data_IF_291158280313
#
_entry.id   IF_291158280313
#
_cell.length_a   1.000
_cell.length_b   1.000
_cell.length_c   1.000
_cell.angle_alpha   90.00
_cell.angle_beta   90.00
_cell.angle_gamma   90.00
#
_symmetry.space_group_name_H-M   'P 1'
#
loop_
_entity.id
_entity.type
_entity.pdbx_description
1 polymer ?
#
# COMPACT_ATOMS: atom_id res chain seq x y z
N UNK A 1 16.42 -5.32 -24.40
CA UNK A 1 16.12 -5.58 -23.23
C UNK A 1 14.46 -5.92 -23.01
N UNK A 2 14.63 -6.78 -22.42
CA UNK A 2 13.43 -7.64 -22.06
C UNK A 2 12.85 -5.90 -21.21
N UNK A 3 11.31 -6.00 -21.26
CA UNK A 3 10.91 -5.09 -20.32
C UNK A 3 10.49 -5.66 -19.12
N UNK A 4 10.91 -7.37 -18.87
CA UNK A 4 10.42 -8.10 -17.73
C UNK A 4 11.73 -8.20 -17.56
N UNK A 5 12.70 -7.89 -17.70
CA UNK A 5 14.24 -7.85 -16.92
C UNK A 5 14.10 -6.61 -16.33
N UNK A 6 13.87 -4.96 -16.53
CA UNK A 6 13.28 -3.89 -16.20
C UNK A 6 12.47 -4.33 -14.87
N UNK A 7 11.56 -5.14 -14.21
CA UNK A 7 11.07 -4.60 -13.24
C UNK A 7 11.38 -6.22 -12.55
N UNK A 8 11.65 -5.99 -11.13
CA UNK A 8 11.83 -7.21 -10.09
C UNK A 8 10.91 -7.91 -9.78
N UNK A 9 9.73 -8.36 -10.52
CA UNK A 9 9.06 -9.10 -10.49
C UNK A 9 8.91 -9.59 -11.62
N UNK A 10 9.47 -11.43 -11.11
CA UNK A 10 9.07 -12.03 -12.09
C UNK A 10 7.45 -13.56 -11.53
N UNK A 11 7.19 -13.59 -12.43
CA UNK A 11 5.56 -14.29 -12.23
C UNK A 11 5.78 -15.23 -11.16
N UNK A 12 6.88 -15.53 -10.54
CA UNK A 12 7.81 -16.68 -9.51
C UNK A 12 6.92 -15.90 -7.88
N UNK A 13 6.69 -14.60 -8.00
CA UNK A 13 6.65 -13.78 -6.73
C UNK A 13 4.77 -13.69 -6.61
N UNK A 14 3.83 -14.18 -8.04
CA UNK A 14 2.40 -13.95 -7.72
C UNK A 14 2.06 -13.85 -6.87
N UNK A 15 0.69 -13.73 -6.87
CA UNK A 15 -0.27 -12.69 -6.05
C UNK A 15 0.38 -12.73 -4.42
N UNK A 16 0.80 -13.35 -4.15
CA UNK A 16 1.57 -13.09 -2.42
C UNK A 16 2.70 -11.92 -2.31
N UNK A 17 3.07 -11.72 -3.74
CA UNK A 17 4.31 -10.71 -3.98
C UNK A 17 3.37 -9.04 -3.82
N UNK A 18 2.54 -9.49 -4.65
CA UNK A 18 1.30 -8.05 -4.92
C UNK A 18 0.62 -7.96 -3.58
N UNK A 19 0.24 -8.76 -3.02
CA UNK A 19 -0.35 -8.49 -1.34
C UNK A 19 0.78 -7.71 -0.24
N UNK A 20 1.98 -8.88 -0.48
CA UNK A 20 3.11 -7.75 0.41
C UNK A 20 3.34 -6.45 0.33
N UNK A 21 4.02 -6.64 -1.17
CA UNK A 21 4.21 -5.17 -1.60
C UNK A 21 2.94 -4.03 -2.22
N UNK A 22 1.54 -4.17 -2.09
CA UNK A 22 0.47 -3.43 -1.93
C UNK A 22 0.47 -3.10 -0.46
N UNK A 23 0.33 -3.97 0.62
CA UNK A 23 0.30 -3.72 1.86
C UNK A 23 1.25 -2.74 2.57
N UNK A 24 2.40 -2.86 2.50
CA UNK A 24 3.72 -2.05 2.59
C UNK A 24 4.04 -1.19 2.12
N UNK A 25 3.59 -1.15 0.63
CA UNK A 25 3.19 0.36 -0.29
C UNK A 25 2.78 1.20 0.33
N UNK A 26 1.31 1.28 0.67
CA UNK A 26 0.35 1.56 1.00
C UNK A 26 0.23 1.51 2.65
N UNK A 27 1.13 1.73 2.94
CA UNK A 27 1.52 2.07 4.75
C UNK A 27 2.22 3.83 4.50
N UNK A 28 2.58 3.74 3.69
CA UNK A 28 3.23 5.41 3.16
C UNK A 28 2.43 6.51 3.23
N UNK A 29 2.31 7.15 4.56
CA UNK A 29 1.22 8.38 4.77
C UNK A 29 1.68 9.45 3.41
N UNK A 30 0.11 9.79 2.88
CA UNK A 30 0.56 10.82 2.18
C UNK A 30 0.96 10.86 0.45
N UNK A 31 1.81 9.75 0.23
CA UNK A 31 2.44 9.67 -1.30
C UNK A 31 1.59 8.84 -1.74
N UNK A 32 1.18 9.32 -3.27
CA UNK A 32 0.68 8.85 -4.26
C UNK A 32 1.51 7.21 -4.49
N UNK A 33 0.37 6.21 -3.83
CA UNK A 33 0.31 4.82 -4.26
C UNK A 33 1.67 3.95 -5.20
N UNK A 34 2.88 3.74 -4.19
CA UNK A 34 3.99 2.75 -4.95
C UNK A 34 3.54 1.69 -5.52
N UNK A 35 2.51 0.89 -4.46
CA UNK A 35 2.18 -0.33 -5.27
C UNK A 35 0.98 -0.17 -6.47
N UNK A 36 0.43 0.98 -7.00
CA UNK A 36 -0.59 1.07 -8.01
C UNK A 36 0.35 0.78 -9.20
N UNK A 37 1.68 1.34 -9.39
CA UNK A 37 2.46 0.70 -10.52
C UNK A 37 3.19 -0.76 -10.68
N UNK A 38 2.67 -1.91 -9.68
CA UNK A 38 3.25 -2.90 -9.54
C UNK A 38 1.81 -3.52 -10.04
N UNK A 39 0.50 -3.30 -9.20
CA UNK A 39 -0.72 -4.17 -9.70
C UNK A 39 -1.51 -3.73 -11.37
N UNK A 40 -0.41 -2.86 -11.59
CA UNK A 40 -0.89 -2.18 -13.12
C UNK A 40 -0.50 -2.97 -14.18
N UNK A 41 0.91 -3.38 -14.11
CA UNK A 41 1.91 -3.96 -14.39
C UNK A 41 1.39 -5.57 -14.44
N UNK A 42 1.32 -6.03 -13.57
CA UNK A 42 0.40 -7.56 -13.51
C UNK A 42 -0.78 -8.07 -14.27
N UNK A 43 -1.45 -6.65 -14.04
CA UNK A 43 -3.21 -6.41 -14.87
C UNK A 43 -3.10 -6.70 -15.71
N UNK A 44 -2.24 -5.76 -16.71
CA UNK A 44 -1.56 -5.87 -18.04
C UNK A 44 -1.61 -7.29 -19.13
N UNK A 45 -1.46 -8.13 -18.48
CA UNK A 45 -1.03 -9.76 -19.15
C UNK A 45 -2.05 -10.61 -18.77
N UNK A 46 -2.02 -12.28 -19.73
CA UNK A 46 -2.66 -12.79 -19.14
C UNK A 46 -2.74 -14.60 -18.15
N UNK A 47 -1.02 -13.67 -17.18
CA UNK A 47 -0.82 -14.40 -15.91
C UNK A 47 -1.59 -14.85 -15.09
N UNK A 48 -2.28 -13.47 -14.74
CA UNK A 48 -2.95 -13.03 -13.92
C UNK A 48 -4.52 -12.88 -13.57
N UNK A 49 -5.47 -13.17 -13.26
CA UNK A 49 -7.16 -12.95 -12.86
C UNK A 49 -7.17 -11.22 -12.52
N UNK A 50 -7.86 -10.91 -13.53
CA UNK A 50 -7.58 -9.22 -12.88
C UNK A 50 -8.77 -8.80 -12.21
N UNK A 51 -9.64 -9.60 -11.88
CA UNK A 51 -10.33 -9.66 -10.66
C UNK A 51 -9.94 -10.08 -9.03
N UNK A 52 -8.73 -11.15 -9.18
CA UNK A 52 -8.08 -11.25 -8.36
C UNK A 52 -7.18 -10.52 -7.77
N UNK A 53 -6.12 -9.98 -8.44
CA UNK A 53 -5.61 -8.76 -8.10
C UNK A 53 -6.40 -7.44 -7.90
N UNK A 54 -7.41 -7.35 -8.43
CA UNK A 54 -8.10 -5.84 -7.78
C UNK A 54 -8.59 -6.33 -6.29
N UNK A 55 -9.07 -7.50 -6.33
CA UNK A 55 -9.59 -7.58 -4.42
C UNK A 55 -8.14 -7.82 -3.85
N UNK A 56 -7.43 -8.25 -4.33
CA UNK A 56 -5.77 -8.87 -3.31
C UNK A 56 -5.24 -6.88 -2.74
N UNK A 57 -5.69 -6.38 -4.56
CA UNK A 57 -4.82 -5.22 -4.21
C UNK A 57 -5.91 -3.95 -3.05
N UNK A 58 -6.96 -4.25 -3.67
CA UNK A 58 -8.39 -3.57 -2.21
C UNK A 58 -8.24 -3.37 -0.67
N UNK A 59 -8.00 -5.19 -0.55
CA UNK A 59 -7.84 -5.80 0.74
C UNK A 59 -6.47 -5.00 0.89
N UNK A 60 -5.19 -5.36 0.68
CA UNK A 60 -4.44 -4.72 0.93
C UNK A 60 -3.92 -3.93 1.31
N UNK A 61 -4.52 -2.45 0.43
CA UNK A 61 -4.75 -1.30 0.46
C UNK A 61 -5.31 -0.64 1.83
N UNK A 62 -6.69 -0.94 1.81
CA UNK A 62 -7.52 -1.11 3.07
C UNK A 62 -7.00 -1.30 4.29
N UNK A 63 -6.32 -2.82 4.55
CA UNK A 63 -6.20 -2.80 5.75
C UNK A 63 -4.48 -1.97 6.00
N UNK A 64 -3.61 -1.88 5.27
CA UNK A 64 -2.73 -0.71 5.41
C UNK A 64 -3.41 0.80 6.11
N UNK A 65 -3.72 1.25 5.15
CA UNK A 65 -4.93 2.29 5.46
C UNK A 65 -5.41 2.32 6.73
N UNK A 66 -6.11 1.62 6.98
CA UNK A 66 -6.81 1.50 8.40
C UNK A 66 -5.75 1.70 9.43
N UNK A 67 -4.56 0.97 9.32
CA UNK A 67 -3.53 1.19 10.31
C UNK A 67 -2.85 2.51 10.39
N UNK A 68 -2.66 3.08 9.49
CA UNK A 68 -2.50 4.53 9.22
C UNK A 68 -3.30 5.12 9.71
N UNK A 69 -4.67 5.76 9.77
CA UNK A 69 -5.70 6.18 10.26
C UNK A 69 -6.16 5.69 11.59
N UNK A 70 -5.61 4.77 12.20
CA UNK A 70 -5.74 4.42 13.41
C UNK A 70 -4.93 4.85 14.58
N UNK A 71 -3.69 4.89 14.22
CA UNK A 71 -2.82 5.28 14.23
C UNK A 71 -2.76 7.32 14.30
N UNK A 72 -3.25 8.06 13.45
CA UNK A 72 -3.36 9.30 13.21
C UNK A 72 -4.92 9.72 14.16
N UNK A 73 -5.47 9.32 14.04
CA UNK A 73 -7.40 9.11 14.93
C UNK A 73 -6.08 9.37 17.02
N UNK A 74 -5.68 8.07 16.95
CA UNK A 74 -5.29 8.22 18.06
C UNK A 74 -3.96 8.80 18.56
N UNK A 75 -3.02 9.50 17.85
CA UNK A 75 -1.95 10.03 17.90
C UNK A 75 -2.53 11.43 18.95
N UNK A 76 -3.18 12.15 18.92
CA UNK A 76 -3.99 13.09 19.91
C UNK A 76 -4.25 12.67 20.93
N UNK A 77 -4.20 11.48 21.89
CA UNK A 77 -3.97 10.76 22.95
C UNK A 77 -2.57 10.92 22.87
N UNK A 78 -1.99 10.73 22.35
CA UNK A 78 -0.56 10.42 22.58
C UNK A 78 0.28 11.43 22.64
N UNK A 79 -0.18 12.38 22.54
CA UNK A 79 0.19 13.82 22.46
C UNK A 79 0.08 14.39 24.18
N UNK A 80 1.51 15.02 24.83
CA UNK A 80 1.37 15.58 26.49
C UNK A 80 0.50 16.43 26.38
N UNK A 81 -0.44 16.76 27.29
CA UNK A 81 -0.69 18.22 27.63
C UNK A 81 -0.08 19.79 27.44
N UNK A 82 1.42 19.25 27.46
CA UNK A 82 1.81 20.69 27.40
C UNK A 82 2.25 20.97 26.05
N UNK A 83 2.26 19.96 24.62
CA UNK A 83 2.03 20.14 23.69
C UNK A 83 0.85 20.34 23.39
N UNK A 84 -0.46 19.61 23.97
CA UNK A 84 -1.36 20.10 23.23
C UNK A 84 -1.89 21.87 24.03
N UNK A 85 -1.09 22.25 24.84
CA UNK A 85 -1.56 23.86 25.14
C UNK A 85 -1.18 24.61 24.53
N UNK A 86 0.11 24.22 23.84
CA UNK A 86 0.75 24.72 22.88
C UNK A 86 0.58 25.00 21.53
N UNK A 87 -0.44 23.85 20.85
CA UNK A 87 -1.19 23.90 19.76
C UNK A 87 -2.70 24.32 19.50
N UNK A 88 -3.10 25.22 21.09
CA UNK A 88 -4.23 25.85 20.72
C UNK A 88 -3.95 26.92 20.26
N UNK A 89 -4.69 27.65 19.01
CA UNK A 89 -4.81 28.90 18.49
C UNK A 89 -4.57 30.20 19.74
#
# INVERSE_FOLDING_TARGET
>A
MDLWELFPFTPEVGYLGLTIVSFFGSLVPFVPIPSFVLLVTMAVGTQFDIHILAIIGAVAATAAKQIIFYISYGGGRIISEKTKKRMKP
#
